data_IF_623144956298
#
_entry.id   IF_623144956298
#
_cell.length_a   1.000
_cell.length_b   1.000
_cell.length_c   1.000
_cell.angle_alpha   90.00
_cell.angle_beta   90.00
_cell.angle_gamma   90.00
#
_symmetry.space_group_name_H-M   'P 1'
#
loop_
_entity.id
_entity.type
_entity.pdbx_description
1 polymer ?
#
# COMPACT_ATOMS: atom_id res chain seq x y z
N UNK A 1 13.37 -82.58 -48.28
CA UNK A 1 12.50 -81.64 -47.15
C UNK A 1 12.27 -80.56 -48.01
N UNK A 2 11.81 -80.54 -49.40
CA UNK A 2 11.06 -79.17 -50.12
C UNK A 2 9.69 -79.90 -50.50
N UNK A 3 9.21 -80.76 -50.45
CA UNK A 3 7.52 -81.26 -50.47
C UNK A 3 6.51 -80.89 -49.29
N UNK A 4 6.92 -80.89 -47.64
CA UNK A 4 6.70 -80.32 -46.97
C UNK A 4 5.95 -78.66 -46.55
N UNK A 5 6.60 -77.75 -47.21
CA UNK A 5 6.11 -76.56 -46.97
C UNK A 5 4.93 -76.48 -48.23
N UNK A 6 5.43 -76.60 -49.34
CA UNK A 6 4.23 -76.68 -50.74
C UNK A 6 3.07 -77.08 -49.93
N UNK A 7 2.73 -78.23 -49.36
CA UNK A 7 1.43 -78.79 -48.48
C UNK A 7 0.59 -77.95 -47.89
N UNK A 8 1.84 -77.31 -46.70
CA UNK A 8 1.32 -76.45 -45.46
C UNK A 8 0.68 -75.75 -46.47
N UNK A 9 1.38 -74.42 -46.99
CA UNK A 9 0.85 -73.21 -48.01
C UNK A 9 -0.33 -73.87 -48.48
N UNK A 10 -0.45 -75.08 -49.07
CA UNK A 10 -2.25 -75.36 -49.48
C UNK A 10 -3.31 -75.67 -48.67
N UNK A 11 -2.50 -75.96 -47.68
CA UNK A 11 -3.72 -76.69 -46.48
C UNK A 11 -3.87 -75.03 -46.00
N UNK A 12 -3.38 -73.94 -45.66
CA UNK A 12 -3.81 -72.92 -45.65
C UNK A 12 -4.58 -71.94 -46.39
N UNK A 13 -4.41 -71.90 -47.30
CA UNK A 13 -4.91 -71.28 -48.90
C UNK A 13 -6.74 -72.10 -48.95
N UNK A 14 -6.42 -73.21 -48.71
CA UNK A 14 -7.51 -73.93 -48.56
C UNK A 14 -8.79 -73.81 -47.32
N UNK A 15 -8.26 -73.66 -46.30
CA UNK A 15 -8.89 -73.12 -44.87
C UNK A 15 -9.35 -71.72 -45.06
N UNK A 16 -8.50 -70.82 -45.62
CA UNK A 16 -8.59 -69.67 -46.18
C UNK A 16 -10.01 -69.61 -47.33
N UNK A 17 -9.84 -70.36 -47.69
CA UNK A 17 -11.54 -70.54 -48.79
C UNK A 17 -12.28 -71.01 -48.02
N UNK A 18 -12.85 -72.10 -46.91
CA UNK A 18 -13.45 -71.89 -46.70
C UNK A 18 -13.93 -71.45 -45.59
N UNK A 19 -13.08 -70.70 -44.54
CA UNK A 19 -13.37 -69.19 -43.67
C UNK A 19 -14.09 -68.68 -44.50
N UNK A 20 -13.70 -68.29 -45.59
CA UNK A 20 -14.26 -67.32 -46.22
C UNK A 20 -15.87 -67.61 -46.77
N UNK A 21 -15.93 -68.84 -47.54
CA UNK A 21 -16.82 -70.14 -47.72
C UNK A 21 -18.28 -69.53 -46.41
N UNK A 22 -18.04 -70.17 -45.62
CA UNK A 22 -18.79 -69.72 -44.37
C UNK A 22 -19.00 -68.68 -44.09
N UNK A 23 -17.84 -67.49 -44.43
CA UNK A 23 -18.63 -65.97 -43.74
C UNK A 23 -19.41 -65.68 -44.80
N UNK A 24 -19.62 -65.82 -45.94
CA UNK A 24 -20.40 -65.88 -47.15
C UNK A 24 -21.50 -66.48 -47.02
N UNK A 25 -21.72 -67.68 -46.82
CA UNK A 25 -22.60 -68.36 -46.12
C UNK A 25 -23.83 -67.71 -44.90
N UNK A 26 -23.08 -67.35 -43.94
CA UNK A 26 -23.70 -66.72 -42.44
C UNK A 26 -24.08 -65.53 -43.49
N UNK A 27 -23.13 -64.68 -44.03
CA UNK A 27 -23.65 -63.42 -44.42
C UNK A 27 -25.10 -63.18 -45.23
N UNK A 28 -25.38 -64.09 -46.43
CA UNK A 28 -26.71 -64.84 -46.67
C UNK A 28 -27.29 -65.07 -46.23
N UNK A 29 -27.51 -65.40 -45.12
CA UNK A 29 -28.51 -66.19 -44.17
C UNK A 29 -28.88 -65.15 -43.51
N UNK A 30 -28.05 -64.10 -42.89
CA UNK A 30 -28.61 -62.63 -42.03
C UNK A 30 -29.35 -61.59 -43.01
N UNK A 31 -28.66 -61.56 -44.28
CA UNK A 31 -29.42 -60.88 -45.21
C UNK A 31 -30.92 -61.80 -45.58
N UNK A 32 -31.14 -62.41 -45.81
CA UNK A 32 -32.23 -63.28 -45.94
C UNK A 32 -33.36 -63.03 -44.91
N UNK A 33 -33.20 -62.86 -43.38
CA UNK A 33 -33.49 -62.48 -42.35
C UNK A 33 -33.70 -61.17 -42.52
N UNK A 34 -33.27 -60.35 -43.10
CA UNK A 34 -33.32 -58.61 -43.07
C UNK A 34 -34.36 -58.78 -44.08
N UNK A 35 -34.19 -59.42 -45.06
CA UNK A 35 -35.06 -58.82 -46.44
C UNK A 35 -36.98 -59.48 -45.37
N UNK A 36 -37.02 -60.15 -44.55
CA UNK A 36 -38.10 -61.44 -44.13
C UNK A 36 -38.82 -60.46 -43.25
N UNK A 37 -37.95 -59.63 -41.81
CA UNK A 37 -37.93 -58.46 -41.02
C UNK A 37 -38.57 -57.47 -41.48
N UNK A 38 -37.84 -56.99 -42.96
CA UNK A 38 -38.10 -55.54 -43.01
C UNK A 38 -39.45 -55.26 -44.43
N UNK A 39 -39.41 -56.43 -44.72
CA UNK A 39 -40.94 -56.39 -45.81
C UNK A 39 -40.32 -55.91 -47.59
N UNK A 40 -39.33 -55.53 -47.70
CA UNK A 40 -38.16 -54.80 -48.46
C UNK A 40 -37.55 -56.34 -49.36
N UNK A 41 -37.56 -55.95 -50.94
CA UNK A 41 -37.61 -57.10 -51.35
C UNK A 41 -35.85 -56.71 -52.26
N UNK A 42 -35.72 -55.73 -51.78
CA UNK A 42 -34.51 -54.84 -52.77
C UNK A 42 -33.38 -54.67 -52.09
N UNK A 43 -33.03 -55.58 -51.62
CA UNK A 43 -31.16 -55.92 -50.76
C UNK A 43 -30.76 -54.74 -50.91
N UNK A 44 -30.43 -54.29 -52.40
CA UNK A 44 -29.53 -52.86 -52.69
C UNK A 44 -29.74 -51.46 -51.59
N UNK A 45 -31.32 -51.51 -52.03
CA UNK A 45 -31.45 -50.57 -50.88
C UNK A 45 -31.17 -50.77 -49.71
N UNK A 46 -31.09 -52.15 -49.16
CA UNK A 46 -31.03 -52.11 -47.42
C UNK A 46 -29.67 -51.68 -47.41
N UNK A 47 -29.10 -52.26 -48.02
CA UNK A 47 -27.10 -51.99 -47.98
C UNK A 47 -27.01 -50.73 -48.15
N UNK A 48 -27.81 -50.06 -48.98
CA UNK A 48 -27.27 -48.59 -49.36
C UNK A 48 -27.42 -47.64 -48.16
N UNK A 49 -29.12 -47.98 -47.20
CA UNK A 49 -29.63 -47.18 -46.26
C UNK A 49 -28.15 -47.56 -45.07
N UNK A 50 -28.03 -48.97 -45.06
CA UNK A 50 -26.85 -49.32 -43.74
C UNK A 50 -25.78 -48.78 -44.41
N UNK A 51 -25.65 -48.56 -45.21
CA UNK A 51 -23.70 -47.73 -45.50
C UNK A 51 -24.05 -46.35 -45.27
N UNK A 52 -25.03 -45.68 -45.31
CA UNK A 52 -25.52 -43.99 -45.34
C UNK A 52 -25.78 -44.03 -43.35
N UNK A 53 -26.42 -45.17 -42.91
CA UNK A 53 -26.29 -45.15 -41.61
C UNK A 53 -24.89 -45.62 -40.65
N UNK A 54 -23.96 -46.09 -41.04
CA UNK A 54 -22.97 -46.33 -40.90
C UNK A 54 -22.16 -44.61 -41.34
N UNK A 55 -22.05 -44.57 -42.55
CA UNK A 55 -21.00 -43.22 -42.58
C UNK A 55 -21.80 -42.05 -41.46
N UNK A 56 -22.80 -41.69 -41.66
CA UNK A 56 -24.03 -40.82 -40.59
C UNK A 56 -23.03 -41.09 -39.17
N UNK A 57 -23.27 -42.84 -38.36
CA UNK A 57 -22.71 -42.78 -36.86
C UNK A 57 -21.43 -42.32 -37.16
N UNK A 58 -20.65 -42.87 -38.14
CA UNK A 58 -18.88 -42.73 -38.09
C UNK A 58 -18.81 -41.23 -37.72
N UNK A 59 -19.32 -40.27 -38.67
CA UNK A 59 -19.35 -38.86 -38.68
C UNK A 59 -19.78 -38.08 -37.26
N UNK A 60 -20.76 -38.94 -36.30
CA UNK A 60 -21.21 -38.50 -35.11
C UNK A 60 -20.00 -39.10 -34.15
N UNK A 61 -19.38 -40.50 -34.22
CA UNK A 61 -18.55 -40.57 -33.23
C UNK A 61 -17.06 -39.92 -33.51
N UNK A 62 -16.98 -39.36 -34.55
CA UNK A 62 -16.01 -38.29 -34.53
C UNK A 62 -16.61 -37.26 -33.64
N UNK A 63 -17.44 -36.70 -34.35
CA UNK A 63 -17.74 -34.89 -33.51
C UNK A 63 -17.70 -35.38 -32.41
N UNK A 64 -18.28 -36.52 -31.79
CA UNK A 64 -18.20 -36.88 -30.20
C UNK A 64 -17.14 -36.67 -29.53
N UNK A 65 -16.02 -37.43 -30.24
CA UNK A 65 -14.59 -37.64 -29.71
C UNK A 65 -13.63 -35.77 -30.02
N UNK A 66 -13.97 -35.09 -31.04
CA UNK A 66 -13.95 -33.98 -31.00
C UNK A 66 -14.44 -33.32 -30.08
N UNK A 67 -15.57 -32.78 -29.14
CA UNK A 67 -15.67 -32.61 -28.48
C UNK A 67 -15.38 -32.83 -27.18
N UNK A 68 -15.19 -34.39 -27.19
CA UNK A 68 -14.40 -34.77 -25.65
C UNK A 68 -13.33 -34.38 -25.45
N UNK A 69 -12.43 -34.60 -26.74
CA UNK A 69 -10.90 -33.32 -26.47
C UNK A 69 -11.54 -31.87 -26.19
N UNK A 70 -12.24 -31.25 -27.05
CA UNK A 70 -13.11 -29.80 -26.29
C UNK A 70 -13.03 -29.78 -24.89
N UNK A 71 -13.96 -30.52 -24.64
CA UNK A 71 -14.14 -30.25 -22.75
C UNK A 71 -13.10 -30.48 -22.08
N UNK A 72 -12.41 -31.50 -22.15
CA UNK A 72 -11.11 -31.52 -22.01
C UNK A 72 -9.90 -30.55 -22.17
N UNK A 73 -9.89 -29.80 -23.15
CA UNK A 73 -9.54 -28.54 -23.31
C UNK A 73 -9.47 -27.60 -22.53
N UNK A 74 -10.77 -27.47 -22.21
CA UNK A 74 -11.66 -26.28 -21.62
C UNK A 74 -11.47 -26.11 -20.28
N UNK A 75 -11.88 -27.92 -19.81
CA UNK A 75 -11.25 -28.06 -18.26
C UNK A 75 -10.13 -27.98 -17.92
N UNK A 76 -9.09 -27.66 -18.43
CA UNK A 76 -7.99 -27.20 -18.10
C UNK A 76 -7.31 -26.53 -18.50
N UNK A 77 -7.58 -25.44 -19.12
CA UNK A 77 -7.94 -23.92 -18.96
C UNK A 77 -8.61 -23.31 -17.62
N UNK A 78 -10.24 -23.66 -17.57
CA UNK A 78 -10.91 -23.61 -16.17
C UNK A 78 -9.45 -23.90 -15.20
N UNK A 79 -8.93 -24.92 -15.01
CA UNK A 79 -8.23 -25.49 -14.18
C UNK A 79 -6.92 -24.21 -14.06
N UNK A 80 -6.27 -23.51 -15.03
CA UNK A 80 -5.57 -22.89 -14.95
C UNK A 80 -5.71 -21.15 -14.46
N UNK A 81 -6.95 -20.91 -14.97
CA UNK A 81 -7.19 -19.82 -14.88
C UNK A 81 -7.78 -19.45 -12.67
N UNK A 82 -8.34 -20.66 -12.40
CA UNK A 82 -8.61 -20.63 -11.18
C UNK A 82 -7.45 -20.96 -10.50
N UNK A 83 -5.90 -21.32 -10.98
CA UNK A 83 -5.08 -21.54 -9.98
C UNK A 83 -4.21 -19.97 -10.22
N UNK A 84 -4.67 -19.22 -11.13
CA UNK A 84 -3.96 -17.97 -11.49
C UNK A 84 -4.93 -16.94 -10.62
N UNK A 85 -5.79 -16.80 -10.38
CA UNK A 85 -6.94 -16.47 -9.42
C UNK A 85 -6.56 -16.56 -8.18
N UNK A 86 -6.58 -17.84 -7.81
CA UNK A 86 -5.60 -17.78 -6.11
C UNK A 86 -4.96 -17.41 -6.04
N UNK A 87 -3.32 -17.50 -6.85
CA UNK A 87 -2.50 -16.68 -6.56
C UNK A 87 -2.68 -15.14 -6.74
N UNK A 88 -3.20 -14.48 -7.34
CA UNK A 88 -3.63 -13.21 -7.63
C UNK A 88 -4.48 -12.73 -6.19
N UNK A 89 -5.58 -13.68 -5.73
CA UNK A 89 -6.30 -13.59 -4.78
C UNK A 89 -5.30 -13.20 -3.19
N UNK A 90 -4.10 -14.43 -3.01
CA UNK A 90 -3.47 -14.20 -2.14
C UNK A 90 -2.36 -13.09 -2.19
N UNK A 91 -1.84 -12.70 -3.36
CA UNK A 91 -1.12 -11.46 -3.45
C UNK A 91 -1.74 -10.14 -3.07
N UNK A 92 -3.20 -9.89 -3.38
CA UNK A 92 -4.09 -8.93 -3.16
C UNK A 92 -4.43 -8.73 -1.52
N UNK A 93 -4.47 -10.23 -1.03
CA UNK A 93 -4.63 -10.30 1.04
C UNK A 93 -3.13 -9.83 1.31
N UNK A 94 -2.42 -10.46 1.20
CA UNK A 94 -1.26 -10.01 1.47
C UNK A 94 -0.57 -8.76 1.10
N UNK A 95 -0.92 -7.78 0.37
CA UNK A 95 -0.58 -6.30 -0.29
C UNK A 95 -2.14 -5.76 0.86
N UNK A 96 -2.82 -5.88 0.61
CA UNK A 96 -3.65 -5.50 1.91
C UNK A 96 -3.36 -5.31 3.19
N UNK A 97 -2.50 -6.71 3.89
CA UNK A 97 -2.25 -6.47 4.96
C UNK A 97 -1.13 -5.44 5.14
N UNK A 98 -0.19 -5.17 4.09
CA UNK A 98 1.12 -4.50 4.25
C UNK A 98 0.31 -2.63 4.33
N UNK A 99 -1.00 -2.73 3.37
CA UNK A 99 -1.13 -1.17 3.57
C UNK A 99 -1.46 -0.71 4.58
N UNK A 100 -2.77 -1.59 5.32
CA UNK A 100 -3.12 -1.63 6.75
C UNK A 100 -1.99 -1.69 7.67
N UNK A 101 -0.90 -2.40 7.98
CA UNK A 101 0.33 -1.98 8.61
C UNK A 101 0.99 -0.93 8.52
N UNK A 102 1.18 -0.33 7.41
CA UNK A 102 2.30 0.99 6.85
C UNK A 102 0.84 2.27 7.35
N UNK A 103 -0.67 1.66 7.11
CA UNK A 103 -1.63 3.21 7.32
C UNK A 103 -1.00 3.11 9.50
N UNK A 104 -1.23 1.91 9.99
CA UNK A 104 -1.22 2.07 10.99
C UNK A 104 0.32 2.66 11.32
N UNK A 105 1.03 2.71 11.11
CA UNK A 105 2.38 3.25 11.18
C UNK A 105 2.37 4.84 10.78
N UNK A 106 1.67 5.53 9.51
CA UNK A 106 1.21 6.70 9.47
C UNK A 106 0.30 7.19 10.50
N UNK A 107 -0.05 6.47 10.75
CA UNK A 107 -1.36 7.42 12.08
C UNK A 107 -0.82 7.21 13.45
N UNK A 108 0.09 6.59 13.85
CA UNK A 108 0.86 6.29 15.05
C UNK A 108 1.98 7.30 14.87
N UNK A 109 2.55 7.96 14.11
CA UNK A 109 3.50 8.75 13.51
C UNK A 109 2.95 10.10 13.59
N UNK A 110 1.95 10.10 13.28
CA UNK A 110 1.22 11.44 12.79
C UNK A 110 0.29 11.99 14.48
N UNK A 111 0.09 10.61 15.08
CA UNK A 111 -0.23 11.45 16.29
C UNK A 111 0.59 11.42 16.99
N UNK A 112 2.06 11.18 17.32
CA UNK A 112 3.20 11.33 18.28
C UNK A 112 3.47 12.94 17.84
N UNK A 113 3.53 12.99 16.04
CA UNK A 113 4.09 14.19 15.84
C UNK A 113 3.07 15.65 16.43
N UNK A 114 1.75 15.12 16.10
CA UNK A 114 0.85 15.77 16.75
C UNK A 114 0.55 16.55 18.48
N UNK A 115 1.21 15.10 19.40
CA UNK A 115 1.04 15.60 20.31
C UNK A 115 2.99 16.16 20.95
N UNK A 116 3.77 16.06 19.83
CA UNK A 116 4.90 16.55 19.95
C UNK A 116 4.30 18.31 19.84
N UNK A 117 4.09 19.01 18.80
CA UNK A 117 3.29 20.06 18.43
C UNK A 117 2.80 20.96 19.43
N UNK A 118 1.76 19.95 19.83
CA UNK A 118 1.44 20.78 21.08
C UNK A 118 2.17 20.82 22.50
N UNK A 119 3.17 20.02 22.01
CA UNK A 119 3.89 20.15 23.76
C UNK A 119 4.48 21.84 23.65
N UNK A 120 5.28 21.78 21.98
CA UNK A 120 5.78 22.89 21.68
C UNK A 120 4.89 24.19 21.78
N UNK A 121 3.93 23.93 21.38
CA UNK A 121 2.92 25.19 21.13
C UNK A 121 3.01 25.66 22.63
N UNK A 122 2.23 24.69 23.54
CA UNK A 122 1.91 24.83 25.14
C UNK A 122 3.53 25.60 25.83
N UNK A 123 4.05 24.85 25.54
CA UNK A 123 6.02 25.77 25.76
C UNK A 123 6.26 27.08 25.63
N UNK A 124 5.62 27.50 24.25
CA UNK A 124 5.94 28.65 23.34
C UNK A 124 5.10 29.68 24.42
N UNK A 125 3.75 29.07 24.43
CA UNK A 125 2.57 29.90 25.18
C UNK A 125 3.30 30.59 26.70
N UNK A 126 3.72 29.44 27.35
CA UNK A 126 4.37 29.51 29.07
C UNK A 126 5.29 30.25 28.41
N UNK A 127 5.96 30.62 27.54
CA UNK A 127 7.12 31.40 27.72
C UNK A 127 6.85 32.87 27.31
N UNK A 128 6.00 33.19 26.16
CA UNK A 128 5.63 34.63 25.93
C UNK A 128 4.82 35.36 27.38
N UNK A 129 4.36 34.22 28.09
CA UNK A 129 3.44 34.79 29.45
C UNK A 129 4.53 35.31 30.44
N UNK A 130 5.85 34.26 30.13
CA UNK A 130 7.28 34.39 31.10
C UNK A 130 7.61 36.27 30.64
N UNK A 131 7.73 36.02 29.42
CA UNK A 131 8.42 37.17 29.04
C UNK A 131 7.66 38.65 28.65
N UNK A 132 6.13 38.47 28.94
CA UNK A 132 5.24 39.41 29.06
C UNK A 132 5.46 40.26 30.67
N UNK A 133 5.45 39.39 31.42
CA UNK A 133 6.20 39.22 33.06
C UNK A 133 6.90 40.32 32.84
N UNK A 134 7.82 39.79 32.31
CA UNK A 134 9.23 40.80 32.22
C UNK A 134 8.97 42.30 31.55
N UNK A 135 8.45 42.06 30.60
CA UNK A 135 8.04 43.50 30.21
C UNK A 135 7.18 44.75 31.13
N UNK A 136 6.66 43.53 31.80
CA UNK A 136 5.70 44.54 33.12
C UNK A 136 6.30 45.02 34.07
N UNK A 137 7.76 44.34 34.60
CA UNK A 137 8.05 44.33 35.78
C UNK A 137 9.53 45.77 34.93
N UNK A 138 9.52 45.50 33.67
CA UNK A 138 11.02 46.52 33.04
C UNK A 138 9.60 47.81 33.35
N UNK A 139 8.52 47.78 32.72
CA UNK A 139 7.99 49.00 32.60
C UNK A 139 7.66 49.55 34.05
N UNK A 140 7.82 48.98 35.07
CA UNK A 140 7.48 49.61 36.32
C UNK A 140 8.95 49.70 36.88
N UNK A 141 10.01 49.12 36.80
CA UNK A 141 11.17 49.86 37.10
C UNK A 141 11.30 51.21 35.79
N UNK A 142 11.12 51.05 35.00
CA UNK A 142 11.81 52.75 34.36
C UNK A 142 10.45 53.65 34.81
N UNK A 143 9.54 53.20 35.00
CA UNK A 143 8.66 54.22 35.93
C UNK A 143 8.99 55.17 37.17
N UNK A 144 9.37 53.61 37.83
CA UNK A 144 10.28 54.46 38.85
C UNK A 144 11.24 55.44 39.10
N UNK A 145 11.82 54.76 38.08
CA UNK A 145 13.94 55.60 37.64
C UNK A 145 12.83 56.97 37.19
N UNK A 146 11.95 57.21 36.39
CA UNK A 146 11.92 58.77 35.79
C UNK A 146 11.24 59.16 36.49
N UNK A 147 10.83 58.71 37.70
CA UNK A 147 10.36 59.58 38.98
C UNK A 147 11.76 60.22 40.04
N UNK A 148 12.57 59.41 39.96
CA UNK A 148 13.36 59.80 40.73
C UNK A 148 14.59 60.27 40.12
N UNK A 149 14.88 60.66 39.05
CA UNK A 149 15.90 61.72 38.09
C UNK A 149 15.03 62.69 37.52
N UNK A 150 15.60 64.00 37.30
CA UNK A 150 15.30 64.52 36.43
C UNK A 150 15.41 64.44 35.05
N UNK A 151 16.18 63.40 34.65
CA UNK A 151 16.89 63.42 33.30
C UNK A 151 16.03 62.29 32.29
N UNK A 152 15.32 62.36 31.77
CA UNK A 152 14.50 61.63 31.15
C UNK A 152 15.86 60.94 29.79
N UNK A 153 15.89 59.59 30.13
CA UNK A 153 16.23 58.82 29.08
C UNK A 153 15.17 59.05 27.76
N UNK A 154 16.14 59.53 26.99
CA UNK A 154 15.56 59.87 25.45
C UNK A 154 15.51 58.53 24.66
N UNK A 155 14.29 57.35 25.29
CA UNK A 155 13.76 56.50 24.54
C UNK A 155 12.32 56.86 24.37
N UNK A 156 12.47 58.13 22.95
CA UNK A 156 10.97 58.47 22.44
C UNK A 156 10.12 57.12 21.74
N UNK A 157 9.63 56.06 22.07
CA UNK A 157 8.79 55.09 21.42
C UNK A 157 7.53 54.95 22.29
N UNK A 158 6.83 56.10 22.16
CA UNK A 158 5.10 56.11 22.29
C UNK A 158 4.33 54.67 22.65
N UNK A 159 5.09 53.64 21.78
CA UNK A 159 4.78 52.41 21.85
C UNK A 159 4.32 51.23 22.60
N UNK A 160 5.70 52.10 23.63
CA UNK A 160 5.83 50.75 25.04
C UNK A 160 6.66 49.62 24.06
N UNK A 161 6.96 48.95 25.41
CA UNK A 161 8.28 47.84 25.70
C UNK A 161 7.45 46.76 24.50
N UNK A 162 8.04 46.11 23.53
CA UNK A 162 7.18 44.99 22.73
C UNK A 162 8.71 43.90 22.48
N UNK A 163 8.54 42.80 21.87
CA UNK A 163 9.80 41.92 22.09
C UNK A 163 10.84 42.34 21.28
N UNK A 164 10.61 43.20 19.80
CA UNK A 164 11.81 43.74 19.66
C UNK A 164 12.94 44.65 20.24
N UNK A 165 12.18 45.51 21.07
CA UNK A 165 12.82 46.46 21.92
C UNK A 165 12.65 46.46 23.00
N UNK A 166 12.93 44.59 23.93
CA UNK A 166 12.97 44.45 25.14
C UNK A 166 14.26 44.76 25.67
N UNK A 167 15.36 44.38 24.56
CA UNK A 167 16.73 44.37 24.78
C UNK A 167 17.01 45.47 24.87
N UNK A 168 16.89 45.99 23.92
CA UNK A 168 17.38 47.85 23.72
C UNK A 168 16.76 48.26 25.21
N UNK A 169 15.60 47.92 25.81
CA UNK A 169 15.47 48.98 26.97
C UNK A 169 16.20 48.13 28.22
N UNK A 170 16.55 47.06 28.14
CA UNK A 170 17.23 46.44 29.45
C UNK A 170 18.71 47.18 29.37
N UNK A 171 19.26 47.28 28.27
CA UNK A 171 20.50 47.70 28.07
C UNK A 171 20.47 49.48 28.04
N UNK A 172 19.50 50.38 28.25
CA UNK A 172 19.46 51.30 29.00
C UNK A 172 19.15 51.46 30.35
N UNK A 173 18.25 50.55 30.98
CA UNK A 173 17.63 50.68 32.41
C UNK A 173 19.92 50.27 33.07
N UNK A 174 20.59 49.12 32.30
CA UNK A 174 21.45 49.00 32.99
C UNK A 174 22.60 50.11 32.84
N UNK A 175 23.05 50.67 31.89
CA UNK A 175 23.61 52.10 31.66
C UNK A 175 22.64 53.06 32.87
N UNK A 176 21.68 53.12 32.94
CA UNK A 176 21.11 54.06 34.13
C UNK A 176 21.23 54.05 35.34
N UNK A 177 21.27 52.53 35.88
CA UNK A 177 21.02 52.03 37.13
C UNK A 177 22.78 52.42 37.39
N UNK A 178 23.77 51.89 36.42
CA UNK A 178 25.33 52.20 36.82
C UNK A 178 25.35 54.07 36.67
N UNK A 179 25.12 54.62 35.84
CA UNK A 179 25.49 55.95 36.39
C UNK A 179 24.58 56.53 37.73
N UNK A 180 23.30 56.27 38.03
CA UNK A 180 22.96 56.39 39.45
C UNK A 180 23.95 55.39 40.69
N UNK A 181 24.19 54.98 40.46
CA UNK A 181 24.89 53.77 41.56
C UNK A 181 26.48 55.53 41.43
N UNK A 182 26.91 55.34 40.39
CA UNK A 182 28.24 56.10 40.40
C UNK A 182 27.48 57.67 41.22
N UNK A 183 26.96 58.23 40.55
CA UNK A 183 26.09 59.44 41.21
C UNK A 183 26.47 59.63 43.08
N UNK A 184 25.51 58.42 43.46
CA UNK A 184 25.51 58.05 44.59
C UNK A 184 26.67 58.00 45.39
N UNK A 185 27.64 57.07 44.99
CA UNK A 185 29.36 57.10 45.13
C UNK A 185 29.80 58.25 45.16
N UNK A 186 29.70 59.20 44.18
CA UNK A 186 30.09 60.55 44.18
C UNK A 186 29.87 61.66 45.63
N UNK A 187 28.62 61.24 45.53
CA UNK A 187 27.75 62.07 46.64
C UNK A 187 28.47 62.21 48.32
N UNK A 188 28.16 60.57 48.07
CA UNK A 188 28.79 60.09 49.87
C UNK A 188 30.29 60.33 49.87
N UNK A 189 31.24 60.23 48.56
CA UNK A 189 32.50 61.00 48.79
C UNK A 189 32.48 62.20 48.92
N UNK A 190 31.53 63.29 48.42
CA UNK A 190 31.62 64.67 48.95
C UNK A 190 31.29 65.03 50.05
N UNK A 191 30.52 64.27 50.47
CA UNK A 191 29.02 64.31 52.09
C UNK A 191 30.21 63.53 52.88
N UNK A 192 31.43 62.82 52.87
CA UNK A 192 32.92 62.54 53.68
C UNK A 192 34.06 64.21 53.64
N UNK A 193 33.93 64.27 52.50
CA UNK A 193 34.89 65.34 52.41
C UNK A 193 34.12 67.03 52.99
N UNK A 194 33.40 66.91 53.30
CA UNK A 194 32.54 68.29 53.95
C UNK A 194 32.74 68.65 55.24
N UNK A 195 32.35 66.46 55.67
CA UNK A 195 32.64 66.18 56.97
C UNK A 195 33.56 66.84 57.69
N UNK A 196 34.90 66.35 56.93
CA UNK A 196 36.61 66.38 56.97
C UNK A 196 36.94 67.39 57.29
N UNK A 197 36.15 68.76 56.36
CA UNK A 197 36.41 70.17 56.27
C UNK A 197 35.68 70.92 57.23
N UNK A 198 34.34 70.62 57.66
CA UNK A 198 33.98 71.23 58.82
C UNK A 198 34.60 70.69 60.18
N UNK A 199 35.14 69.45 60.42
CA UNK A 199 36.32 69.01 61.63
C UNK A 199 37.80 69.92 61.56
N UNK A 200 37.93 70.29 60.24
CA UNK A 200 39.37 71.17 60.57
C UNK A 200 39.21 72.63 60.61
N UNK A 201 37.91 73.41 60.52
CA UNK A 201 37.51 74.46 60.42
C UNK A 201 36.77 74.84 62.48
N UNK A 202 36.65 73.96 63.27
CA UNK A 202 36.39 73.80 64.46
C UNK A 202 38.09 73.50 65.19
N UNK A 203 38.53 75.15 65.86
CA UNK A 203 39.55 74.86 66.74
C UNK A 203 39.11 74.25 68.69
#
# INVERSE_FOLDING_TARGET
>A
MKDRSASSDSEEISKNEQIMEQRLQTCHSILARIQLASNCKDVNRICKAFVQGEEMNLSLFEKVNEMSLEIEKLHEEVRGQRQELEVITRQYKEQKRKDLAVKHDIENMTDKLRTEAQQLEDAADAKAEELECVKEVLQSIYAFLDKVSSQKVSFTVDAGITDDNVLQYLEALERRIIDLIRCSKLADMKQVEFLSESRSQNP
#
